data_IF_652460076312
#
_entry.id   IF_652460076312
#
_cell.length_a   1.000
_cell.length_b   1.000
_cell.length_c   1.000
_cell.angle_alpha   90.00
_cell.angle_beta   90.00
_cell.angle_gamma   90.00
#
_symmetry.space_group_name_H-M   'P 1'
#
loop_
_entity.id
_entity.type
_entity.pdbx_description
1 polymer ?
#
# COMPACT_ATOMS: atom_id res chain seq x y z
N UNK A 1 18.51 3.50 -12.47
CA UNK A 1 17.47 3.57 -13.73
C UNK A 1 16.71 4.54 -14.20
N UNK A 2 16.72 5.80 -14.85
CA UNK A 2 15.59 6.81 -15.20
C UNK A 2 14.85 6.42 -14.54
N UNK A 3 13.71 6.46 -13.92
CA UNK A 3 11.81 5.94 -13.92
C UNK A 3 11.35 7.25 -14.51
N UNK A 4 10.98 7.14 -15.89
CA UNK A 4 10.57 8.32 -16.35
C UNK A 4 9.87 9.23 -15.71
N UNK A 5 10.32 10.71 -15.08
CA UNK A 5 9.42 11.12 -14.18
C UNK A 5 7.96 11.71 -14.60
N UNK A 6 6.68 11.21 -14.05
CA UNK A 6 5.69 12.10 -14.46
C UNK A 6 5.36 12.54 -13.21
N UNK A 7 5.24 13.80 -13.16
CA UNK A 7 4.68 14.80 -12.09
C UNK A 7 3.50 14.13 -11.69
N UNK A 8 3.07 12.97 -10.64
CA UNK A 8 2.07 13.07 -9.80
C UNK A 8 2.57 13.86 -8.78
N UNK A 9 1.20 14.88 -8.28
CA UNK A 9 0.93 15.81 -6.97
C UNK A 9 1.07 15.01 -6.10
N UNK A 10 2.11 15.64 -5.15
CA UNK A 10 1.17 15.26 -3.69
C UNK A 10 0.35 15.35 -3.03
N UNK A 11 -0.32 16.19 -3.56
CA UNK A 11 -2.31 15.73 -3.64
C UNK A 11 -2.63 14.71 -3.80
N UNK A 12 -2.80 14.38 -5.23
CA UNK A 12 -2.59 13.18 -5.63
C UNK A 12 -2.49 11.68 -5.22
N UNK A 13 -1.01 12.04 -4.27
CA UNK A 13 -0.86 10.76 -3.36
C UNK A 13 -1.34 10.74 -2.53
N UNK A 14 -1.80 11.83 -1.74
CA UNK A 14 -2.78 12.40 -0.71
C UNK A 14 -3.68 11.64 -1.00
N UNK A 15 -4.60 11.93 -1.68
CA UNK A 15 -5.99 11.08 -2.17
C UNK A 15 -6.02 9.65 -2.65
N UNK A 16 -4.90 9.16 -3.15
CA UNK A 16 -4.23 7.30 -3.43
C UNK A 16 -3.91 6.76 -1.66
N UNK A 17 -3.48 7.69 -0.87
CA UNK A 17 -3.14 7.03 0.29
C UNK A 17 -4.75 7.25 1.39
N UNK A 18 -5.84 8.03 1.37
CA UNK A 18 -7.04 7.63 1.98
C UNK A 18 -7.45 6.42 1.61
N UNK A 19 -7.08 5.55 0.89
CA UNK A 19 -7.64 4.28 0.33
C UNK A 19 -6.85 3.05 1.11
N UNK A 20 -5.48 3.34 0.78
CA UNK A 20 -4.36 2.62 1.36
C UNK A 20 -4.36 2.88 2.63
N UNK A 21 -4.89 3.57 3.42
CA UNK A 21 -5.04 3.29 5.11
C UNK A 21 -6.23 2.89 5.57
N UNK A 22 -7.40 2.25 4.50
CA UNK A 22 -8.63 1.25 4.44
C UNK A 22 -8.03 -0.21 4.84
N UNK A 23 -6.76 -0.31 4.47
CA UNK A 23 -6.38 -1.85 5.02
C UNK A 23 -6.46 -2.40 6.47
N UNK A 24 -6.82 -3.41 5.73
CA UNK A 24 -7.02 -4.75 7.34
C UNK A 24 -5.59 -4.39 7.90
N UNK A 25 -5.48 -4.71 9.25
CA UNK A 25 -3.84 -4.60 10.35
C UNK A 25 -4.60 -5.31 11.46
N UNK A 26 -3.21 -5.93 11.97
CA UNK A 26 -3.68 -7.09 13.29
C UNK A 26 -3.79 -5.68 14.15
N UNK A 27 -4.92 -6.46 15.51
CA UNK A 27 -5.47 -5.68 15.93
C UNK A 27 -6.20 -4.29 15.55
N UNK A 28 -6.43 -4.02 14.54
CA UNK A 28 -6.50 -2.51 13.55
C UNK A 28 -5.35 -1.54 13.95
N UNK A 29 -4.32 -1.97 14.56
CA UNK A 29 -3.11 -0.87 14.86
C UNK A 29 -2.94 0.62 13.64
N UNK A 30 -3.34 -0.26 12.34
CA UNK A 30 -2.62 0.47 11.41
C UNK A 30 -1.11 0.86 11.59
N UNK A 31 -0.19 0.58 11.70
CA UNK A 31 0.69 0.39 11.73
C UNK A 31 1.94 0.93 10.60
N UNK A 32 1.39 1.37 9.78
CA UNK A 32 2.53 1.73 8.24
C UNK A 32 2.23 3.73 8.79
N UNK A 33 3.68 4.31 8.54
CA UNK A 33 3.82 5.28 8.34
C UNK A 33 4.10 6.07 6.68
N UNK A 34 3.28 6.80 6.34
CA UNK A 34 3.71 7.21 4.98
C UNK A 34 4.58 8.77 5.16
N UNK A 35 5.59 9.05 4.35
CA UNK A 35 6.33 10.01 4.14
C UNK A 35 5.90 10.17 2.40
N UNK A 36 5.82 11.58 2.05
CA UNK A 36 5.50 11.73 1.02
C UNK A 36 6.20 12.75 0.31
N UNK A 37 7.57 12.51 -0.59
CA UNK A 37 8.16 13.47 -1.47
C UNK A 37 7.81 13.48 -2.65
N UNK A 38 8.42 14.51 -3.29
CA UNK A 38 8.06 14.62 -4.87
C UNK A 38 8.22 13.52 -5.52
N UNK A 39 7.05 13.47 -6.34
CA UNK A 39 6.84 11.78 -7.21
C UNK A 39 6.43 10.17 -6.50
N UNK A 40 7.11 10.33 -4.82
CA UNK A 40 7.16 9.34 -4.32
C UNK A 40 6.84 9.06 -3.04
N UNK A 41 6.42 7.96 -2.56
CA UNK A 41 5.99 7.28 -1.04
C UNK A 41 7.06 6.85 -0.47
N UNK A 42 7.43 6.82 0.92
CA UNK A 42 7.88 5.91 1.66
C UNK A 42 7.18 5.57 2.16
N UNK A 43 7.46 3.89 2.53
CA UNK A 43 6.48 3.56 3.70
C UNK A 43 7.14 2.66 4.87
N UNK A 44 7.28 3.27 5.83
CA UNK A 44 7.96 2.89 7.16
C UNK A 44 6.84 2.29 7.80
N UNK A 45 7.32 0.65 8.96
CA UNK A 45 6.92 0.08 9.85
C UNK A 45 6.86 1.06 11.02
N UNK A 46 5.40 1.58 11.61
CA UNK A 46 5.42 2.01 13.08
C UNK A 46 5.78 1.16 14.07
N UNK A 47 6.78 0.92 14.32
CA UNK A 47 7.16 0.41 15.71
C UNK A 47 5.92 0.81 16.38
N UNK A 48 5.79 2.35 16.84
CA UNK A 48 5.62 2.22 18.08
C UNK A 48 3.95 1.78 18.15
N UNK A 49 3.67 1.13 17.21
CA UNK A 49 2.51 0.59 17.19
C UNK A 49 2.70 -0.90 17.16
N UNK A 50 3.53 -1.21 17.82
CA UNK A 50 3.95 -2.66 17.42
C UNK A 50 3.23 -3.69 18.81
N UNK A 51 2.55 -5.07 18.39
CA UNK A 51 2.56 -5.56 19.62
C UNK A 51 3.30 -6.78 20.03
N UNK A 52 4.12 -6.77 21.13
CA UNK A 52 5.31 -7.17 21.24
C UNK A 52 4.68 -9.04 21.96
N UNK A 53 3.54 -8.72 22.62
CA UNK A 53 2.86 -9.85 22.89
C UNK A 53 2.42 -10.70 22.58
N UNK A 54 1.55 -10.26 20.89
CA UNK A 54 1.20 -11.21 19.76
C UNK A 54 1.63 -11.37 18.85
N UNK A 55 2.68 -10.41 18.45
CA UNK A 55 3.45 -10.19 17.01
C UNK A 55 4.99 -10.09 17.73
N UNK A 56 5.93 -10.95 18.18
CA UNK A 56 7.05 -10.34 18.82
C UNK A 56 8.17 -10.46 17.98
N UNK A 57 7.65 -10.97 16.89
CA UNK A 57 8.80 -10.78 15.59
C UNK A 57 8.31 -9.71 14.42
N UNK A 58 7.39 -9.28 14.86
CA UNK A 58 6.64 -8.11 14.20
C UNK A 58 6.00 -8.38 12.52
N UNK A 59 5.78 -9.56 12.67
CA UNK A 59 5.50 -10.41 10.84
C UNK A 59 4.02 -9.97 10.76
N UNK A 60 3.49 -9.90 11.49
CA UNK A 60 1.59 -9.20 11.09
C UNK A 60 1.65 -7.62 11.21
N UNK A 61 2.84 -6.95 11.75
CA UNK A 61 2.56 -5.90 11.48
C UNK A 61 3.29 -5.38 10.29
N UNK A 62 4.19 -6.28 9.90
CA UNK A 62 4.92 -6.15 8.08
C UNK A 62 3.98 -6.77 7.07
N UNK A 63 3.10 -7.55 7.32
CA UNK A 63 2.10 -8.22 6.66
C UNK A 63 0.87 -6.91 6.92
N UNK A 64 0.59 -5.96 7.84
CA UNK A 64 -0.40 -5.29 7.46
C UNK A 64 0.12 -4.18 6.67
N UNK A 65 1.38 -3.72 6.80
CA UNK A 65 1.91 -2.58 5.65
C UNK A 65 1.43 -2.96 4.57
N UNK A 66 2.08 -4.26 3.72
CA UNK A 66 1.82 -5.11 2.63
C UNK A 66 0.39 -4.36 1.94
N UNK A 67 -0.56 -4.61 3.34
CA UNK A 67 -1.56 -4.69 2.76
C UNK A 67 -2.39 -3.21 2.26
N UNK A 68 -1.63 -2.16 3.30
CA UNK A 68 -2.12 -0.99 2.94
C UNK A 68 -0.88 -0.50 1.78
N UNK A 69 -0.40 -0.91 1.39
CA UNK A 69 0.64 -0.68 0.20
C UNK A 69 -0.02 -1.55 -1.45
N UNK A 70 -0.55 -2.98 -1.22
CA UNK A 70 -1.66 -3.19 -2.28
C UNK A 70 -2.70 -2.16 -2.15
N UNK A 71 -3.33 -2.29 -1.18
CA UNK A 71 -4.61 -0.94 -1.54
C UNK A 71 -4.22 0.32 -2.52
N UNK A 72 -2.78 0.95 -1.92
CA UNK A 72 -2.20 2.14 -2.48
C UNK A 72 -2.27 1.54 -4.21
N UNK A 73 -2.00 0.35 -4.67
CA UNK A 73 -1.39 -0.07 -5.81
C UNK A 73 -2.58 0.24 -6.41
N UNK A 74 -3.78 -0.46 -5.73
CA UNK A 74 -5.38 -0.50 -6.32
C UNK A 74 -5.69 0.98 -6.25
N UNK A 75 -5.63 1.63 -5.76
CA UNK A 75 -6.48 3.10 -5.74
C UNK A 75 -5.29 3.73 -7.19
N UNK A 76 -4.34 3.19 -7.22
CA UNK A 76 -3.50 4.25 -8.06
C UNK A 76 -3.52 3.91 -9.44
N UNK A 77 -4.01 2.31 -9.23
CA UNK A 77 -3.74 1.77 -10.90
C UNK A 77 -5.50 2.77 -11.39
N UNK A 78 -6.31 2.31 -10.20
CA UNK A 78 -7.72 3.41 -10.86
C UNK A 78 -8.08 4.58 -11.46
N UNK A 79 -6.78 5.60 -11.05
CA UNK A 79 -6.59 6.97 -11.42
C UNK A 79 -6.01 6.62 -12.55
N UNK A 80 -5.29 5.57 -13.26
CA UNK A 80 -4.67 5.48 -14.71
C UNK A 80 -2.48 5.16 -14.37
N UNK A 81 -2.20 5.48 -12.84
CA UNK A 81 -0.64 5.42 -12.69
C UNK A 81 -0.36 3.75 -12.10
N UNK A 82 0.82 3.38 -13.01
CA UNK A 82 1.33 2.58 -12.47
C UNK A 82 2.20 2.43 -11.79
N UNK A 83 2.43 1.59 -10.66
CA UNK A 83 3.26 1.62 -9.39
C UNK A 83 4.31 0.76 -9.08
N UNK A 84 5.52 1.64 -9.22
CA UNK A 84 6.93 0.51 -8.91
C UNK A 84 7.36 0.51 -7.38
N UNK A 85 7.90 -0.44 -7.04
CA UNK A 85 7.97 -0.50 -5.49
C UNK A 85 9.87 -0.83 -5.47
N UNK A 86 10.08 -0.27 -4.91
CA UNK A 86 11.69 -0.57 -4.26
C UNK A 86 11.88 -1.27 -3.01
N UNK A 87 11.93 -2.67 -2.39
CA UNK A 87 11.83 -3.27 -1.72
C UNK A 87 13.18 -3.18 -0.85
N UNK A 88 14.05 -2.60 -1.78
CA UNK A 88 15.49 -2.61 -0.93
C UNK A 88 15.98 -2.30 0.23
N UNK A 89 16.81 -3.08 1.03
CA UNK A 89 17.27 -2.77 2.65
C UNK A 89 17.48 -1.43 2.54
N UNK A 90 16.48 -0.40 3.74
CA UNK A 90 17.56 0.74 3.93
C UNK A 90 18.91 0.57 3.85
N UNK A 91 19.67 1.50 4.03
CA UNK A 91 21.00 1.49 4.56
C UNK A 91 21.50 1.97 6.11
N UNK A 92 20.24 2.47 6.64
CA UNK A 92 20.08 3.44 8.03
C UNK A 92 18.92 2.28 8.98
N UNK A 93 18.71 2.84 9.71
CA UNK A 93 18.35 2.11 11.29
C UNK A 93 16.86 2.04 10.74
N UNK A 94 16.31 0.50 10.01
CA UNK A 94 15.55 -0.32 10.68
C UNK A 94 14.19 -0.32 9.96
N UNK A 95 13.15 0.52 10.33
CA UNK A 95 12.25 0.84 9.49
C UNK A 95 11.40 0.81 8.50
N UNK A 96 12.16 1.18 7.36
CA UNK A 96 11.89 1.47 5.97
C UNK A 96 11.50 0.22 5.35
N UNK A 97 10.75 -0.04 4.91
CA UNK A 97 9.82 -1.26 3.95
C UNK A 97 9.93 -0.66 2.80
N UNK A 98 9.46 0.07 2.23
CA UNK A 98 9.00 0.28 0.60
C UNK A 98 9.97 1.74 -0.08
N UNK A 99 10.00 1.96 -0.73
CA UNK A 99 10.01 3.37 -1.68
C UNK A 99 9.08 3.16 -3.12
N UNK A 100 7.84 4.01 -2.92
CA UNK A 100 6.63 3.55 -4.48
C UNK A 100 7.19 4.87 -5.00
N UNK A 101 7.33 4.76 -6.11
CA UNK A 101 7.11 5.58 -7.62
C UNK A 101 5.74 5.07 -8.39
N UNK A 102 5.63 6.19 -9.21
CA UNK A 102 4.16 6.67 -9.68
C UNK A 102 4.70 6.67 -10.96
N UNK A 103 4.60 6.29 -12.10
CA UNK A 103 4.60 6.93 -13.45
C UNK A 103 3.14 6.76 -14.30
N UNK A 104 2.86 7.53 -15.24
CA UNK A 104 1.73 7.61 -15.85
C UNK A 104 1.56 6.33 -16.64
N UNK A 105 0.59 5.27 -17.09
CA UNK A 105 0.42 4.34 -17.31
C UNK A 105 0.85 4.19 -18.89
N UNK A 106 1.41 3.83 -19.54
CA UNK A 106 1.34 2.87 -20.85
C UNK A 106 1.49 1.12 -20.49
N UNK A 107 0.94 0.89 -21.54
CA UNK A 107 0.50 -0.64 -21.26
C UNK A 107 1.34 -1.64 -20.94
N UNK A 108 0.73 -3.16 -20.56
CA UNK A 108 1.10 -4.52 -20.94
C UNK A 108 2.02 -4.53 -19.79
N UNK A 109 2.01 -4.93 -18.30
CA UNK A 109 2.39 -5.83 -17.73
C UNK A 109 1.26 -6.66 -16.82
N UNK A 110 1.53 -8.39 -16.57
CA UNK A 110 0.87 -8.65 -15.89
C UNK A 110 0.45 -8.59 -14.17
N UNK A 111 -0.36 -8.15 -13.63
CA UNK A 111 -0.60 -7.04 -12.29
C UNK A 111 0.06 -5.55 -12.61
N UNK A 112 0.27 -4.80 -13.46
CA UNK A 112 0.29 -3.64 -13.74
C UNK A 112 -1.53 -2.64 -13.54
N UNK A 113 -0.97 -1.69 -13.69
CA UNK A 113 -2.50 -0.79 -13.61
C UNK A 113 -3.51 -0.88 -14.40
N UNK A 114 -3.24 -1.41 -15.70
CA UNK A 114 -4.25 -1.47 -16.87
C UNK A 114 -5.76 -3.25 -16.23
N UNK A 115 -4.37 -3.81 -15.59
CA UNK A 115 -5.02 -5.21 -15.21
C UNK A 115 -5.67 -5.03 -13.72
N UNK A 116 -4.68 -4.26 -12.96
CA UNK A 116 -5.32 -3.84 -11.58
C UNK A 116 -6.98 -3.31 -11.81
N UNK A 117 -6.67 -1.93 -12.66
CA UNK A 117 -7.92 -1.59 -12.66
C UNK A 117 -9.52 -1.92 -13.11
N UNK A 118 -9.11 -3.24 -14.00
CA UNK A 118 -10.05 -4.45 -14.36
C UNK A 118 -10.85 -5.32 -13.73
N UNK A 119 -10.19 -5.03 -12.23
CA UNK A 119 -10.29 -6.56 -11.71
C UNK A 119 -11.71 -5.97 -10.62
N UNK A 120 -12.32 -5.18 -10.70
CA UNK A 120 -12.97 -4.17 -9.54
C UNK A 120 -12.67 -4.71 -8.21
N UNK A 121 -11.61 -4.60 -7.87
CA UNK A 121 -11.16 -4.64 -6.71
C UNK A 121 -10.93 -3.08 -5.92
N UNK A 122 -10.75 -2.15 -6.68
CA UNK A 122 -10.99 -0.28 -5.83
C UNK A 122 -12.63 -0.65 -5.40
N UNK A 123 -13.37 -1.29 -5.89
CA UNK A 123 -14.90 -1.11 -5.06
C UNK A 123 -14.90 -1.93 -3.84
N UNK A 124 -13.67 -2.85 -4.01
CA UNK A 124 -14.05 -3.80 -2.78
C UNK A 124 -13.32 -3.56 -1.19
N UNK A 125 -12.19 -1.74 -1.63
CA UNK A 125 -11.61 -1.26 -0.32
C UNK A 125 -12.36 -0.89 0.51
N UNK A 126 -13.38 -0.05 -0.13
CA UNK A 126 -14.57 0.97 0.88
C UNK A 126 -15.50 -0.31 1.47
N UNK A 127 -16.27 -1.36 0.82
CA UNK A 127 -17.28 -2.07 1.19
C UNK A 127 -16.80 -3.32 2.42
N UNK A 128 -15.28 -3.70 2.15
CA UNK A 128 -14.45 -4.86 2.74
C UNK A 128 -14.87 -4.56 4.35
N UNK A 129 -15.09 -5.21 4.87
CA UNK A 129 -15.07 -5.55 6.62
C UNK A 129 -14.69 -6.87 7.25
N UNK A 130 -13.60 -6.92 8.55
CA UNK A 130 -14.13 -7.74 9.18
C UNK A 130 -15.06 -8.71 9.72
N UNK A 131 -15.82 -9.43 9.01
CA UNK A 131 -16.57 -10.27 9.82
C UNK A 131 -16.37 -11.73 10.70
N UNK A 132 -16.74 -11.36 11.77
CA UNK A 132 -16.68 -12.41 12.77
C UNK A 132 -17.34 -13.47 13.19
N UNK A 133 -18.81 -13.11 12.36
CA UNK A 133 -20.40 -14.55 12.66
C UNK A 133 -19.83 -15.35 11.60
N UNK A 134 -20.42 -17.01 12.26
CA UNK A 134 -20.82 -17.71 10.93
C UNK A 134 -20.91 -17.26 9.65
N UNK A 135 -20.37 -17.80 8.63
CA UNK A 135 -20.29 -17.64 7.39
C UNK A 135 -21.90 -18.60 6.98
N UNK A 136 -22.50 -18.51 5.91
CA UNK A 136 -23.54 -19.31 5.56
C UNK A 136 -22.74 -20.74 4.24
N UNK A 137 -23.24 -21.76 4.39
CA UNK A 137 -22.78 -22.46 3.34
C UNK A 137 -22.51 -21.85 2.08
N UNK A 138 -21.27 -22.38 0.88
CA UNK A 138 -21.32 -21.52 -0.25
C UNK A 138 -21.63 -22.21 -1.36
#
# INVERSE_FOLDING_TARGET
>A
MDHGKTNITKDQIRSLLRYAILAPSSHNTQPWRFEITEGAVFLFADRTRALPANDPDDRELTISCGCALMNLRVAAAREGFEVFVDLSPAQDDGDRLAVVFFQSGGASQPGGAESLSKTGLFLSIETRRTYRKRFAPR
#
